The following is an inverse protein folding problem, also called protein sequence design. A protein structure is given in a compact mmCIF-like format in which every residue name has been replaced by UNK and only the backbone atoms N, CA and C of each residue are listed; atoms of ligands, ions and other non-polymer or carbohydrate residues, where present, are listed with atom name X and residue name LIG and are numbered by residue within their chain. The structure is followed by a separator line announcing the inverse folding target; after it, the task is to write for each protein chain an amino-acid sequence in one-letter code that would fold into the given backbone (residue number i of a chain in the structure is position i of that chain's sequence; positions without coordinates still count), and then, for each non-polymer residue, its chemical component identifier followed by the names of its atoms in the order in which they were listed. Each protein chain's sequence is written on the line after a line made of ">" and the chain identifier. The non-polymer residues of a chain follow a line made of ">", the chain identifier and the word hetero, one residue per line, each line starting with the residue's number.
data_IF_706951284751
#
_entry.id   IF_706951284751
#
_cell.length_a   1.000
_cell.length_b   1.000
_cell.length_c   1.000
_cell.angle_alpha   90.00
_cell.angle_beta   90.00
_cell.angle_gamma   90.00
#
_symmetry.space_group_name_H-M   'P 1'
#
loop_
_entity.id
_entity.type
_entity.pdbx_description
1 polymer ?
#
# COMPACT_ATOMS: atom_id res chain seq x y z
N UNK A 1 11.12 -11.90 -13.28
CA UNK A 1 11.13 -10.63 -13.89
C UNK A 1 9.71 -10.49 -14.77
N UNK A 2 9.56 -9.28 -14.37
CA UNK A 2 8.06 -8.77 -14.85
C UNK A 2 8.52 -8.07 -16.40
N UNK A 3 7.52 -8.37 -17.20
CA UNK A 3 7.11 -6.86 -18.39
C UNK A 3 7.87 -6.13 -18.25
N UNK A 4 7.44 -5.35 -17.02
CA UNK A 4 7.86 -3.87 -16.82
C UNK A 4 9.55 -3.77 -16.78
N UNK A 5 9.63 -4.74 -15.78
CA UNK A 5 11.76 -4.79 -15.52
C UNK A 5 12.24 -4.80 -16.91
N UNK A 6 11.85 -5.32 -17.46
CA UNK A 6 12.48 -5.65 -18.86
C UNK A 6 12.59 -4.71 -19.77
N UNK A 7 11.50 -3.73 -19.98
CA UNK A 7 11.47 -2.51 -20.84
C UNK A 7 11.47 -1.56 -20.49
N UNK A 8 11.45 -1.43 -19.38
CA UNK A 8 11.33 -0.02 -18.70
C UNK A 8 12.55 0.45 -17.51
N UNK A 9 13.93 0.23 -17.77
CA UNK A 9 14.82 0.67 -17.00
C UNK A 9 15.25 1.78 -16.26
N UNK A 10 15.19 2.02 -15.43
CA UNK A 10 15.32 3.32 -14.53
C UNK A 10 14.00 4.32 -13.93
N UNK A 11 13.33 3.38 -14.35
CA UNK A 11 11.94 4.17 -13.89
C UNK A 11 10.90 3.38 -12.70
N UNK A 12 10.60 4.19 -11.73
CA UNK A 12 9.73 3.44 -10.76
C UNK A 12 8.57 3.56 -10.98
N UNK A 13 8.30 2.17 -10.78
CA UNK A 13 6.58 1.52 -10.91
C UNK A 13 6.03 1.75 -9.72
N UNK A 14 4.84 2.29 -9.77
CA UNK A 14 4.06 1.85 -8.38
C UNK A 14 2.99 1.53 -8.89
N UNK A 15 2.28 0.63 -7.75
CA UNK A 15 0.87 0.11 -7.99
C UNK A 15 -0.17 1.51 -7.43
N UNK A 16 -1.46 1.48 -8.19
CA UNK A 16 -2.27 2.49 -8.16
C UNK A 16 -2.60 2.35 -6.81
N UNK A 17 -2.87 2.86 -6.20
CA UNK A 17 -3.47 3.28 -4.67
C UNK A 17 -4.82 3.14 -4.96
N UNK A 18 -5.54 3.46 -5.97
CA UNK A 18 -7.16 3.68 -5.69
C UNK A 18 -7.22 2.20 -6.15
N UNK A 19 -6.94 1.44 -7.12
CA UNK A 19 -6.90 0.13 -7.47
C UNK A 19 -6.55 -0.64 -6.50
N UNK A 20 -5.88 -0.91 -5.85
CA UNK A 20 -5.33 -1.38 -4.61
C UNK A 20 -6.32 -1.57 -3.80
N UNK A 21 -6.55 -0.15 -3.22
CA UNK A 21 -7.60 0.03 -2.42
C UNK A 21 -8.89 -0.63 -3.07
N UNK A 22 -9.62 -0.56 -4.01
CA UNK A 22 -10.68 -1.61 -4.59
C UNK A 22 -10.09 -2.85 -3.85
N UNK A 23 -9.34 -3.26 -4.84
CA UNK A 23 -9.22 -4.84 -4.51
C UNK A 23 -9.03 -5.77 -2.60
N UNK A 24 -8.37 -4.45 -1.89
CA UNK A 24 -9.05 -4.60 -0.37
C UNK A 24 -10.34 -5.05 -0.20
N UNK A 25 -10.95 -4.28 -0.38
CA UNK A 25 -12.17 -3.95 -0.27
C UNK A 25 -13.59 -4.58 -0.54
N UNK A 26 -12.60 -5.16 -1.52
CA UNK A 26 -13.06 -6.40 -1.71
C UNK A 26 -13.36 -8.13 -1.11
N UNK A 27 -12.33 -8.18 -0.60
CA UNK A 27 -12.05 -9.23 0.77
C UNK A 27 -12.36 -8.96 2.09
N UNK A 28 -13.08 -7.92 1.93
CA UNK A 28 -13.74 -7.26 3.25
C UNK A 28 -15.09 -6.94 3.48
N UNK A 29 -15.82 -7.16 4.44
CA UNK A 29 -17.23 -7.61 4.90
C UNK A 29 -17.88 -5.92 4.56
N UNK A 30 -18.86 -6.26 4.32
CA UNK A 30 -19.17 -4.58 4.19
C UNK A 30 -19.71 -3.26 5.11
N UNK A 31 -19.65 -3.99 6.41
CA UNK A 31 -19.81 -3.30 7.43
C UNK A 31 -18.32 -2.83 8.30
N UNK A 32 -17.62 -3.44 7.50
CA UNK A 32 -15.95 -2.89 8.48
C UNK A 32 -15.15 -2.03 7.15
N UNK A 33 -15.83 -1.88 5.75
CA UNK A 33 -14.94 -1.66 4.75
C UNK A 33 -14.36 -0.15 5.13
N UNK A 34 -15.37 0.76 5.32
CA UNK A 34 -14.73 1.90 5.96
C UNK A 34 -13.91 1.81 7.04
N UNK A 35 -13.78 0.73 7.78
CA UNK A 35 -12.96 1.21 8.61
C UNK A 35 -11.45 0.75 8.20
N UNK A 36 -11.29 -0.74 7.87
CA UNK A 36 -10.38 -1.29 6.64
C UNK A 36 -9.66 -0.15 5.53
N UNK A 37 -10.23 0.52 5.37
CA UNK A 37 -10.26 2.21 4.09
C UNK A 37 -9.38 2.81 4.87
N UNK A 38 -10.29 3.09 6.07
CA UNK A 38 -9.04 4.50 6.69
C UNK A 38 -7.87 4.05 7.38
N UNK A 39 -7.68 2.59 7.66
CA UNK A 39 -6.37 1.96 8.32
C UNK A 39 -5.19 2.20 7.22
N UNK A 40 -5.97 1.55 6.09
CA UNK A 40 -5.21 1.71 4.63
C UNK A 40 -4.94 3.25 4.24
N UNK A 41 -5.52 3.91 4.50
CA UNK A 41 -4.98 5.41 4.37
C UNK A 41 -3.96 5.94 5.39
N UNK A 42 -4.22 5.56 5.92
CA UNK A 42 -3.31 5.68 7.23
C UNK A 42 -1.48 5.87 7.21
N UNK A 43 -1.47 4.62 6.43
CA UNK A 43 0.38 4.59 5.01
C UNK A 43 0.20 5.62 4.27
N UNK A 44 -0.27 6.04 3.41
CA UNK A 44 -0.17 7.27 2.92
C UNK A 44 -0.08 8.48 3.08
N UNK A 45 0.16 9.04 4.64
CA UNK A 45 0.22 10.17 5.21
C UNK A 45 1.06 10.17 6.57
N UNK A 46 2.26 9.46 6.25
CA UNK A 46 3.45 9.23 7.41
C UNK A 46 3.98 10.25 6.75
N UNK A 47 5.04 10.74 7.91
CA UNK A 47 5.81 11.94 7.83
C UNK A 47 7.21 10.92 7.07
N UNK A 48 7.31 10.28 6.95
CA UNK A 48 8.81 9.99 6.49
C UNK A 48 9.03 8.29 5.82
N UNK A 49 9.80 7.87 4.79
CA UNK A 49 9.89 6.45 4.14
C UNK A 49 9.69 5.76 5.13
N UNK A 50 10.76 5.55 6.36
CA UNK A 50 10.61 4.87 7.35
C UNK A 50 9.32 4.73 8.04
N UNK A 51 8.73 5.74 8.23
CA UNK A 51 7.28 5.82 8.94
C UNK A 51 6.02 4.80 7.96
N UNK A 52 6.29 5.05 6.59
CA UNK A 52 5.94 4.29 5.50
C UNK A 52 5.74 2.97 5.81
N UNK A 53 7.07 2.82 5.68
CA UNK A 53 7.13 0.85 5.50
C UNK A 53 6.80 0.31 7.37
N UNK A 54 7.27 1.24 7.96
CA UNK A 54 6.46 0.43 9.55
C UNK A 54 4.63 0.70 9.59
N UNK A 55 4.33 1.46 9.15
CA UNK A 55 2.75 1.82 9.31
C UNK A 55 2.27 0.70 8.03
N UNK A 56 2.85 0.12 7.11
CA UNK A 56 2.36 -1.13 6.30
C UNK A 56 2.02 -2.57 7.18
N UNK A 57 3.45 -2.72 7.83
CA UNK A 57 3.25 -3.50 9.27
C UNK A 57 2.51 -3.77 10.05
N UNK A 58 2.47 -2.31 10.38
CA UNK A 58 1.18 -2.28 11.78
C UNK A 58 0.25 -2.36 11.14
N UNK A 59 -0.39 -1.97 9.55
CA UNK A 59 -1.72 -1.80 9.55
C UNK A 59 -1.68 -3.62 9.07
N UNK A 60 -0.59 -4.42 8.23
CA UNK A 60 -1.30 -5.64 7.83
C UNK A 60 -1.10 -6.56 8.97
N UNK A 61 -0.28 -6.34 10.57
CA UNK A 61 -0.60 -6.87 11.25
C UNK A 61 -2.14 -6.53 12.23
N UNK A 62 -2.46 -5.75 12.08
CA UNK A 62 -3.95 -5.14 12.87
C UNK A 62 -4.99 -5.89 12.11
N UNK A 63 -4.70 -6.26 10.68
CA UNK A 63 -5.86 -7.00 9.50
C UNK A 63 -5.61 -8.68 9.99
N UNK A 64 -4.53 -8.90 10.42
CA UNK A 64 -4.27 -10.23 10.48
C UNK A 64 -4.95 -11.33 10.49
N UNK A 65 -5.30 -11.17 11.90
CA UNK A 65 -6.48 -11.68 12.90
C UNK A 65 -7.55 -12.24 12.28
N UNK A 66 -8.10 -11.17 11.54
CA UNK A 66 -9.57 -11.02 10.91
C UNK A 66 -9.97 -10.80 9.67
N UNK A 67 -8.84 -10.58 8.33
CA UNK A 67 -9.02 -10.65 7.36
C UNK A 67 -7.22 -11.17 7.24
N UNK A 68 -7.07 -12.37 6.91
CA UNK A 68 -5.47 -12.62 6.66
C UNK A 68 -5.22 -12.15 4.99
N UNK A 69 -6.00 -12.67 4.49
CA UNK A 69 -5.91 -12.12 2.40
C UNK A 69 -5.32 -10.91 2.50
N UNK A 70 -6.40 -9.78 3.25
CA UNK A 70 -5.83 -8.63 3.25
C UNK A 70 -4.65 -8.35 3.44
N UNK A 71 -4.20 -8.81 4.98
CA UNK A 71 -2.75 -8.62 5.70
C UNK A 71 -1.53 -9.29 4.21
N UNK A 72 -1.76 -10.11 3.68
CA UNK A 72 -0.81 -10.66 2.87
C UNK A 72 -1.14 -10.36 1.84
N UNK A 73 -1.92 -9.41 1.41
CA UNK A 73 -2.07 -8.48 0.01
C UNK A 73 -1.31 -7.21 0.38
N UNK A 74 -1.66 -6.64 1.87
CA UNK A 74 -0.44 -5.99 2.52
C UNK A 74 1.08 -5.92 1.66
N UNK A 75 1.74 -6.98 2.92
CA UNK A 75 2.96 -7.46 2.55
C UNK A 75 3.02 -7.70 1.14
N UNK A 76 2.60 -8.04 0.38
CA UNK A 76 2.81 -8.86 -1.06
C UNK A 76 3.30 -6.89 -1.83
N UNK A 77 2.30 -6.02 -1.83
CA UNK A 77 2.24 -5.14 -2.62
C UNK A 77 3.09 -4.18 -2.06
N UNK A 78 3.32 -4.17 -0.64
CA UNK A 78 4.12 -3.33 0.33
C UNK A 78 4.91 -2.37 -0.39
N UNK A 79 5.95 -2.63 -1.67
CA UNK A 79 7.14 -2.23 -1.97
C UNK A 79 6.61 -1.27 -3.47
N UNK A 80 5.44 -1.84 -3.63
CA UNK A 80 4.83 -1.77 -5.11
C UNK A 80 3.95 0.14 -4.74
N UNK A 81 2.97 -0.69 -3.45
CA UNK A 81 2.45 0.54 -3.11
C UNK A 81 3.20 1.93 -2.52
N UNK A 82 4.43 1.77 -1.63
CA UNK A 82 4.86 2.40 -0.89
C UNK A 82 6.03 3.13 -1.86
N UNK A 83 6.03 2.76 -3.35
CA UNK A 83 7.11 3.40 -4.23
C UNK A 83 7.58 4.74 -4.30
N UNK A 84 6.34 5.21 -4.42
CA UNK A 84 6.57 6.91 -3.75
C UNK A 84 7.47 7.61 -2.94
N UNK A 85 7.38 6.86 -1.60
CA UNK A 85 8.17 7.33 -0.53
C UNK A 85 10.03 7.30 -0.84
N UNK A 86 10.56 6.95 -1.91
CA UNK A 86 11.88 6.66 -2.25
C UNK A 86 12.25 8.12 -2.90
N UNK A 87 11.02 9.21 -3.10
CA UNK A 87 11.17 10.26 -3.87
C UNK A 87 11.43 11.12 -2.95
N UNK A 88 11.86 12.37 -2.67
CA UNK A 88 11.93 13.38 -1.46
C UNK A 88 10.20 13.74 -1.00
N UNK A 89 10.14 13.69 0.10
CA UNK A 89 8.70 13.84 1.11
C UNK A 89 7.72 15.00 -0.01
N UNK A 90 8.40 15.96 -0.31
CA UNK A 90 8.11 17.33 -0.99
C UNK A 90 7.21 17.24 -2.05
N UNK A 91 7.65 16.03 -2.57
CA UNK A 91 6.99 15.11 -4.18
C UNK A 91 5.53 14.32 -4.25
N UNK A 92 5.56 13.65 -2.55
CA UNK A 92 4.45 12.65 -2.61
C UNK A 92 2.79 12.51 -2.40
N UNK A 93 2.95 13.98 -2.76
CA UNK A 93 1.31 14.61 -2.91
C UNK A 93 1.20 14.71 -4.49
N UNK A 94 2.01 15.09 -5.37
CA UNK A 94 2.06 14.82 -6.12
C UNK A 94 2.22 13.31 -7.54
N UNK A 95 2.87 12.25 -6.51
CA UNK A 95 2.81 11.25 -6.99
C UNK A 95 1.66 10.18 -6.72
#
# INVERSE_FOLDING_TARGET
>A
MSAVEQSMVGVAWQRCRVHFRRNILSKVTKGQADAVAAMVRTIFVQPSADAVTEQVRVVADSLRVKFPTVAEMLDEASPDVTAFAVFPEAHWRKI
#
